data_IF_713656885273
#
_entry.id   IF_713656885273
#
_cell.length_a   1.000
_cell.length_b   1.000
_cell.length_c   1.000
_cell.angle_alpha   90.00
_cell.angle_beta   90.00
_cell.angle_gamma   90.00
#
_symmetry.space_group_name_H-M   'P 1'
#
loop_
_entity.id
_entity.type
_entity.pdbx_description
1 polymer ?
#
# COMPACT_ATOMS: atom_id res chain seq x y z
N UNK A 1 51.57 -46.77 25.69
CA UNK A 1 51.09 -46.13 24.72
C UNK A 1 50.53 -46.76 23.62
N UNK A 2 49.45 -47.94 22.69
CA UNK A 2 49.23 -48.41 21.41
C UNK A 2 49.14 -46.98 20.46
N UNK A 3 50.38 -47.19 19.41
CA UNK A 3 50.26 -46.33 18.57
C UNK A 3 48.83 -46.70 17.42
N UNK A 4 48.09 -45.86 17.59
CA UNK A 4 46.86 -45.81 16.97
C UNK A 4 47.57 -45.35 15.36
N UNK A 5 47.16 -46.22 14.04
CA UNK A 5 47.86 -45.77 12.99
C UNK A 5 46.95 -44.90 12.43
N UNK A 6 47.06 -43.95 11.97
CA UNK A 6 45.54 -42.41 11.60
C UNK A 6 45.80 -43.63 9.98
N UNK A 7 44.75 -43.68 9.65
CA UNK A 7 44.49 -43.98 8.47
C UNK A 7 44.41 -42.89 7.30
N UNK A 8 45.24 -42.58 6.42
CA UNK A 8 45.38 -41.36 5.32
C UNK A 8 43.86 -41.65 4.70
N UNK A 9 43.53 -39.99 4.67
CA UNK A 9 42.77 -40.02 3.60
C UNK A 9 43.01 -40.20 2.08
N UNK A 10 42.16 -40.73 1.25
CA UNK A 10 42.54 -40.88 -0.49
C UNK A 10 41.84 -39.50 -1.21
N UNK A 11 42.47 -38.98 -1.78
CA UNK A 11 42.39 -37.60 -2.93
C UNK A 11 40.71 -38.22 -3.73
N UNK A 12 40.67 -39.58 -3.81
CA UNK A 12 39.32 -39.98 -4.67
C UNK A 12 38.27 -39.97 -3.80
N UNK A 13 38.20 -40.78 -2.27
CA UNK A 13 37.29 -40.19 -0.93
C UNK A 13 37.15 -38.77 -1.04
N UNK A 14 37.69 -38.17 -0.84
CA UNK A 14 37.55 -36.45 -0.76
C UNK A 14 36.80 -35.88 -1.61
N UNK A 15 37.07 -36.26 -3.53
CA UNK A 15 36.54 -35.86 -4.09
C UNK A 15 35.11 -36.95 -4.55
N UNK A 16 34.63 -37.82 -4.44
CA UNK A 16 33.47 -38.33 -4.61
C UNK A 16 32.32 -37.60 -3.22
N UNK A 17 33.15 -37.72 -2.20
CA UNK A 17 32.08 -36.89 -0.95
C UNK A 17 31.78 -35.66 -1.32
N UNK A 18 32.67 -34.90 -2.11
CA UNK A 18 32.22 -33.39 -2.32
C UNK A 18 31.23 -33.63 -3.70
N UNK A 19 31.89 -34.55 -4.51
CA UNK A 19 30.75 -34.71 -5.32
C UNK A 19 29.22 -34.87 -4.97
N UNK A 20 29.21 -35.91 -4.40
CA UNK A 20 28.02 -36.23 -3.57
C UNK A 20 26.98 -35.15 -3.01
N UNK A 21 27.83 -34.06 -1.82
CA UNK A 21 27.40 -32.73 -1.11
C UNK A 21 27.10 -31.98 -2.68
N UNK A 22 27.77 -31.67 -3.27
CA UNK A 22 27.76 -30.52 -4.36
C UNK A 22 25.83 -31.46 -4.87
N UNK A 23 26.37 -32.35 -5.49
CA UNK A 23 24.67 -32.62 -6.12
C UNK A 23 23.39 -32.83 -5.32
N UNK A 24 23.78 -33.28 -3.86
CA UNK A 24 22.41 -33.03 -2.75
C UNK A 24 22.18 -31.62 -2.73
N UNK A 25 23.14 -30.40 -2.60
CA UNK A 25 22.95 -29.16 -2.42
C UNK A 25 22.41 -28.64 -3.53
N UNK A 26 22.88 -28.90 -4.57
CA UNK A 26 22.55 -28.48 -6.02
C UNK A 26 20.98 -28.97 -6.17
N UNK A 27 20.42 -30.06 -6.09
CA UNK A 27 19.15 -30.35 -6.16
C UNK A 27 18.42 -29.96 -4.96
N UNK A 28 18.57 -29.70 -3.14
CA UNK A 28 18.21 -29.03 -2.30
C UNK A 28 17.51 -27.78 -2.21
N UNK A 29 18.47 -27.01 -2.60
CA UNK A 29 18.60 -25.36 -2.91
C UNK A 29 17.62 -25.06 -3.37
N UNK A 30 16.78 -25.02 -5.02
CA UNK A 30 16.07 -24.47 -5.68
C UNK A 30 14.95 -24.85 -4.30
N UNK A 31 14.10 -26.42 -3.92
CA UNK A 31 13.33 -26.66 -3.37
C UNK A 31 13.19 -26.27 -2.43
N UNK A 32 14.37 -25.82 -1.12
CA UNK A 32 14.09 -25.08 -0.16
C UNK A 32 13.72 -23.57 -0.14
N UNK A 33 13.90 -22.64 -1.01
CA UNK A 33 13.66 -21.77 -1.71
C UNK A 33 12.42 -21.46 -2.52
N UNK A 34 12.01 -22.58 -3.10
CA UNK A 34 10.12 -22.32 -3.43
C UNK A 34 9.42 -22.60 -1.82
N UNK A 35 10.14 -23.47 -0.75
CA UNK A 35 9.32 -24.01 0.39
C UNK A 35 9.46 -22.34 1.11
N UNK A 36 10.14 -21.66 1.18
CA UNK A 36 10.26 -20.68 1.96
C UNK A 36 9.76 -19.59 1.43
N UNK A 37 9.67 -19.79 0.04
CA UNK A 37 8.59 -18.58 -0.47
C UNK A 37 7.19 -18.23 -0.39
N UNK A 38 6.78 -20.09 -0.68
CA UNK A 38 5.39 -20.73 -0.39
C UNK A 38 5.36 -20.55 0.73
N UNK A 39 5.63 -20.32 1.85
CA UNK A 39 5.36 -20.16 3.49
C UNK A 39 5.27 -18.60 3.62
N UNK A 40 5.98 -17.83 2.92
CA UNK A 40 5.86 -16.62 3.35
C UNK A 40 4.91 -15.83 2.69
N UNK A 41 4.62 -16.45 1.46
CA UNK A 41 2.76 -16.12 0.86
C UNK A 41 1.71 -16.45 1.34
N UNK A 42 1.81 -17.58 2.04
CA UNK A 42 1.00 -17.74 2.82
C UNK A 42 0.45 -17.31 4.61
N UNK A 43 1.91 -16.50 4.42
CA UNK A 43 1.71 -15.43 6.02
C UNK A 43 0.83 -14.47 5.27
N UNK A 44 1.41 -13.91 4.27
CA UNK A 44 1.04 -12.91 3.28
C UNK A 44 -0.52 -12.92 3.49
N UNK A 45 -1.29 -13.91 2.71
CA UNK A 45 -2.47 -14.46 2.56
C UNK A 45 -3.07 -14.43 4.15
N UNK A 46 -2.74 -14.89 4.83
CA UNK A 46 -3.27 -14.81 6.29
C UNK A 46 -3.43 -13.76 7.05
N UNK A 47 -2.19 -12.92 7.05
CA UNK A 47 -2.43 -11.97 7.49
C UNK A 47 -3.62 -10.56 6.31
N UNK A 48 -3.73 -10.81 5.29
CA UNK A 48 -4.55 -10.45 4.68
C UNK A 48 -6.34 -11.03 5.11
N UNK A 49 -6.39 -12.04 5.29
CA UNK A 49 -7.46 -12.50 5.45
C UNK A 49 -7.72 -12.24 7.22
N UNK A 50 -6.81 -11.86 8.00
CA UNK A 50 -7.04 -11.44 9.22
C UNK A 50 -7.30 -9.63 8.98
N UNK A 51 -6.75 -9.19 8.19
CA UNK A 51 -7.68 -7.60 7.55
C UNK A 51 -9.09 -7.56 7.17
N UNK A 52 -9.37 -8.72 6.90
CA UNK A 52 -10.68 -8.56 6.20
C UNK A 52 -11.85 -9.18 7.05
N UNK A 53 -11.32 -10.15 7.91
CA UNK A 53 -11.96 -10.64 9.20
C UNK A 53 -12.55 -9.15 10.07
N UNK A 54 -11.15 -7.96 10.56
CA UNK A 54 -11.15 -6.97 11.24
C UNK A 54 -12.25 -6.32 10.46
N UNK A 55 -12.32 -5.98 9.55
CA UNK A 55 -13.29 -4.98 8.19
C UNK A 55 -14.21 -5.66 8.27
N UNK A 56 -15.01 -6.98 8.03
CA UNK A 56 -16.16 -7.49 9.03
C UNK A 56 -16.34 -7.23 10.20
N UNK A 57 -15.78 -7.30 11.24
CA UNK A 57 -16.22 -7.03 12.59
C UNK A 57 -16.84 -5.77 12.88
N UNK A 58 -15.56 -4.72 12.38
CA UNK A 58 -15.82 -3.23 12.25
C UNK A 58 -17.19 -2.97 11.49
N UNK A 59 -17.48 -3.77 10.47
CA UNK A 59 -19.18 -3.77 9.51
C UNK A 59 -20.06 -3.83 10.73
N UNK A 60 -19.97 -5.24 11.24
CA UNK A 60 -20.62 -5.76 12.11
C UNK A 60 -21.27 -4.88 13.39
N UNK A 61 -20.07 -3.88 13.52
CA UNK A 61 -20.69 -2.86 14.59
C UNK A 61 -20.95 -1.12 14.53
N UNK A 62 -20.66 -0.94 13.24
CA UNK A 62 -20.83 0.48 12.51
C UNK A 62 -22.11 0.32 11.75
N UNK A 63 -22.23 -0.81 11.03
CA UNK A 63 -22.94 -1.38 10.17
C UNK A 63 -22.76 -0.64 8.78
N UNK A 64 -21.44 0.03 8.85
CA UNK A 64 -20.47 0.33 7.44
C UNK A 64 -18.99 0.40 7.91
N UNK A 65 -18.40 0.30 6.56
CA UNK A 65 -16.54 0.42 6.11
C UNK A 65 -16.25 1.39 7.13
N UNK A 66 -14.78 1.60 7.53
CA UNK A 66 -14.52 2.47 7.74
C UNK A 66 -14.54 3.74 6.63
N UNK A 67 -14.22 4.88 6.87
CA UNK A 67 -13.67 6.06 5.59
C UNK A 67 -12.64 5.67 5.38
N UNK A 68 -12.25 5.89 3.85
CA UNK A 68 -10.74 5.78 3.53
C UNK A 68 -9.80 7.01 3.79
N UNK A 69 -10.31 8.08 4.40
CA UNK A 69 -9.65 9.52 4.87
C UNK A 69 -11.00 9.93 4.92
N UNK A 70 -10.78 10.83 6.05
CA UNK A 70 -12.05 11.63 6.32
C UNK A 70 -12.05 12.83 5.36
N UNK A 71 -13.47 13.81 5.18
CA UNK A 71 -13.65 14.58 4.02
C UNK A 71 -12.50 16.12 4.54
N UNK A 72 -12.81 16.50 5.65
CA UNK A 72 -12.61 17.76 6.02
C UNK A 72 -10.57 17.27 6.34
N UNK A 73 -9.48 18.05 5.39
CA UNK A 73 -8.12 17.21 5.91
C UNK A 73 -7.81 18.53 7.34
N UNK A 74 -8.38 19.72 7.18
CA UNK A 74 -7.82 20.90 8.12
C UNK A 74 -9.00 21.21 8.91
N UNK A 75 -8.30 21.50 9.92
CA UNK A 75 -9.30 22.28 11.24
C UNK A 75 -8.81 23.88 11.23
N UNK A 76 -9.01 24.92 10.88
CA UNK A 76 -8.93 26.19 11.09
C UNK A 76 -9.47 26.92 12.06
N UNK A 77 -8.92 27.44 13.04
CA UNK A 77 -9.11 27.75 14.65
C UNK A 77 -10.88 26.93 14.88
N UNK A 78 -10.32 25.55 14.83
CA UNK A 78 -11.58 24.52 15.64
C UNK A 78 -12.65 24.17 14.45
N UNK A 79 -12.46 24.75 13.71
CA UNK A 79 -13.65 24.48 12.16
C UNK A 79 -13.49 23.68 10.98
N UNK A 80 -14.06 23.39 10.69
CA UNK A 80 -13.48 22.08 9.64
C UNK A 80 -13.56 23.20 8.72
N UNK A 81 -12.80 22.66 7.26
CA UNK A 81 -12.28 23.04 6.19
C UNK A 81 -11.92 22.10 5.07
N UNK A 82 -12.71 22.17 4.04
CA UNK A 82 -12.73 21.12 2.56
C UNK A 82 -11.35 22.06 1.61
N UNK A 83 -10.49 22.69 2.05
CA UNK A 83 -9.88 22.90 1.47
C UNK A 83 -8.51 22.53 0.88
N UNK A 84 -7.83 22.07 -0.05
CA UNK A 84 -6.40 21.00 -0.20
C UNK A 84 -5.27 21.58 -0.16
N UNK A 85 -5.25 21.80 1.18
CA UNK A 85 -3.69 22.58 1.69
C UNK A 85 -3.30 21.70 3.01
N UNK A 86 -2.42 20.32 2.66
CA UNK A 86 -1.22 20.32 3.75
C UNK A 86 -0.21 20.35 3.71
N UNK A 87 0.77 21.02 4.75
CA UNK A 87 1.38 21.55 4.54
C UNK A 87 2.40 20.19 5.04
N UNK A 88 3.46 19.26 4.44
CA UNK A 88 4.59 18.33 4.93
C UNK A 88 5.14 18.75 5.81
N UNK A 89 5.79 20.14 5.83
CA UNK A 89 6.10 20.09 7.07
C UNK A 89 5.22 20.54 8.52
N UNK A 90 3.98 20.75 8.46
CA UNK A 90 3.41 20.85 9.70
C UNK A 90 2.95 19.59 10.31
N UNK A 91 2.71 19.60 11.98
CA UNK A 91 2.31 18.80 12.49
C UNK A 91 1.03 18.78 13.06
N UNK A 92 0.47 19.95 13.30
CA UNK A 92 -0.70 20.45 13.65
C UNK A 92 -2.01 20.08 12.89
N UNK A 93 -3.43 19.62 13.45
CA UNK A 93 -4.66 19.53 12.80
C UNK A 93 -4.96 20.50 11.92
N UNK A 94 -4.58 21.99 11.48
CA UNK A 94 -4.69 23.30 10.93
C UNK A 94 -4.26 22.31 9.55
N UNK A 95 -3.17 21.52 9.14
CA UNK A 95 -2.87 20.43 7.90
C UNK A 95 -3.16 19.04 7.84
N UNK A 96 -3.85 18.30 8.90
CA UNK A 96 -3.59 16.98 8.78
C UNK A 96 -4.35 16.39 9.77
N UNK A 97 -5.78 17.06 9.93
CA UNK A 97 -7.27 16.39 11.05
C UNK A 97 -7.49 15.25 9.74
N UNK A 98 -7.76 15.23 8.81
CA UNK A 98 -8.47 14.07 7.62
C UNK A 98 -7.84 12.98 7.47
N UNK A 99 -6.88 12.82 7.95
CA UNK A 99 -5.41 11.93 7.54
C UNK A 99 -5.20 10.31 8.19
N UNK A 100 -6.36 10.08 8.15
CA UNK A 100 -6.83 8.76 9.28
C UNK A 100 -7.30 7.76 8.26
N UNK A 101 -6.62 6.47 8.70
CA UNK A 101 -6.79 5.62 7.31
C UNK A 101 -7.45 3.98 7.96
N UNK A 102 -8.29 3.48 7.15
CA UNK A 102 -8.98 2.15 7.41
C UNK A 102 -8.27 1.39 8.35
N UNK A 103 -6.93 1.32 8.50
CA UNK A 103 -5.77 0.40 9.20
C UNK A 103 -5.84 1.30 10.27
N UNK A 104 -6.08 2.59 10.58
CA UNK A 104 -6.34 3.32 11.72
C UNK A 104 -7.82 2.58 12.90
N UNK A 105 -8.61 2.56 12.05
CA UNK A 105 -9.58 2.01 12.59
C UNK A 105 -10.37 0.67 12.81
N UNK A 106 -9.16 -0.43 12.06
CA UNK A 106 -9.05 -1.47 12.37
C UNK A 106 -8.27 -2.33 13.69
N UNK A 107 -7.73 -1.02 14.04
CA UNK A 107 -7.19 -1.55 15.39
C UNK A 107 -7.59 -2.61 16.19
N UNK A 108 -8.83 -2.02 17.20
CA UNK A 108 -9.13 -2.64 18.01
C UNK A 108 -9.99 -4.46 17.38
N UNK A 109 -9.80 -4.64 15.94
CA UNK A 109 -10.96 -5.84 15.42
C UNK A 109 -9.21 -6.71 14.95
N UNK A 110 -8.27 -6.68 14.95
CA UNK A 110 -7.05 -7.27 15.29
C UNK A 110 -6.04 -7.44 16.48
N UNK A 111 -6.42 -7.56 17.61
CA UNK A 111 -5.60 -7.24 18.98
C UNK A 111 -4.83 -6.31 19.06
N UNK A 112 -4.78 -5.07 18.36
CA UNK A 112 -4.08 -3.79 18.18
C UNK A 112 -4.88 -2.81 18.73
N UNK A 113 -5.75 -3.37 19.97
CA UNK A 113 -6.54 -2.29 20.60
C UNK A 113 -5.61 -1.61 21.60
N UNK A 114 -4.86 -1.91 22.48
CA UNK A 114 -3.70 -0.85 23.26
C UNK A 114 -3.18 0.13 21.93
N UNK A 115 -2.88 -0.15 21.14
CA UNK A 115 -2.56 0.70 20.15
C UNK A 115 -3.51 1.60 19.78
N UNK A 116 -4.41 1.28 19.45
CA UNK A 116 -5.67 2.41 19.22
C UNK A 116 -6.25 3.22 20.28
N UNK A 117 -6.17 2.92 21.35
CA UNK A 117 -6.49 3.38 23.42
C UNK A 117 -5.19 4.68 23.37
N UNK A 118 -4.33 4.63 22.65
CA UNK A 118 -2.66 5.21 22.70
C UNK A 118 -3.16 6.63 21.90
N UNK A 119 -4.64 6.63 21.05
CA UNK A 119 -4.33 7.60 19.74
C UNK A 119 -5.25 8.62 20.11
N UNK A 120 -4.90 9.65 19.95
CA UNK A 120 -5.81 10.75 20.01
C UNK A 120 -6.75 11.22 18.98
N UNK A 121 -7.95 10.62 18.93
CA UNK A 121 -9.20 10.73 17.56
C UNK A 121 -9.26 11.78 17.41
N UNK A 122 -9.40 12.76 18.12
CA UNK A 122 -10.01 14.25 17.91
C UNK A 122 -8.49 15.41 17.27
N UNK A 123 -7.31 14.36 17.30
CA UNK A 123 -5.99 15.39 17.18
C UNK A 123 -5.52 14.91 15.44
N UNK A 124 -4.21 15.64 15.28
CA UNK A 124 -3.67 15.56 14.40
C UNK A 124 -3.28 14.33 13.70
N UNK A 125 -3.17 14.10 12.54
CA UNK A 125 -2.58 12.58 11.81
C UNK A 125 -1.97 12.94 11.17
N UNK A 126 -0.80 13.71 11.25
CA UNK A 126 0.48 14.62 10.37
C UNK A 126 1.54 13.03 9.83
N UNK A 127 2.10 12.63 9.01
CA UNK A 127 3.36 11.96 8.74
C UNK A 127 4.42 12.64 9.73
N UNK A 128 4.58 13.83 10.15
CA UNK A 128 5.62 14.52 11.33
C UNK A 128 5.39 13.62 12.07
N UNK A 129 6.06 12.98 12.33
CA UNK A 129 6.44 12.19 13.95
C UNK A 129 7.49 13.23 14.75
N UNK A 130 7.99 13.47 14.26
CA UNK A 130 9.51 14.07 14.81
C UNK A 130 9.22 15.54 14.34
N UNK A 131 10.84 16.19 15.10
CA UNK A 131 11.46 17.28 14.70
C UNK A 131 12.74 17.19 15.31
N UNK A 132 13.79 17.14 14.38
CA UNK A 132 15.59 16.88 14.51
C UNK A 132 15.34 15.84 15.04
N UNK A 133 14.62 14.76 15.08
CA UNK A 133 14.79 13.25 15.74
C UNK A 133 14.18 13.35 16.89
N UNK A 134 13.67 14.23 17.47
CA UNK A 134 12.70 14.31 18.96
C UNK A 134 11.27 13.88 18.28
N UNK A 135 10.48 13.73 19.28
CA UNK A 135 9.28 13.31 19.72
C UNK A 135 8.50 14.80 19.34
N UNK A 136 7.53 14.73 18.53
CA UNK A 136 6.97 16.35 18.45
C UNK A 136 5.24 16.13 17.90
N UNK A 137 4.94 15.07 17.56
CA UNK A 137 3.72 14.52 16.92
C UNK A 137 2.80 13.89 18.66
N UNK A 138 1.61 14.48 18.53
CA UNK A 138 0.51 14.35 19.98
C UNK A 138 0.56 12.52 19.83
N UNK A 139 -0.03 11.98 18.81
CA UNK A 139 0.15 10.26 18.72
C UNK A 139 1.34 9.87 18.49
N UNK A 140 2.66 10.50 18.63
CA UNK A 140 3.79 10.00 17.90
C UNK A 140 3.66 8.37 19.10
N UNK A 141 3.80 8.35 20.25
CA UNK A 141 3.70 7.19 21.09
C UNK A 141 2.96 5.54 20.31
N UNK A 142 1.99 6.32 19.82
CA UNK A 142 0.84 5.27 18.70
C UNK A 142 1.63 4.70 17.69
N UNK A 143 1.87 5.96 16.77
CA UNK A 143 2.45 6.06 15.40
C UNK A 143 3.63 5.39 15.08
N UNK A 144 4.24 5.08 16.36
CA UNK A 144 5.77 4.51 16.33
C UNK A 144 6.15 3.28 16.44
N UNK A 145 4.91 2.64 16.78
CA UNK A 145 4.47 1.18 16.69
C UNK A 145 4.72 0.08 15.69
N UNK A 146 5.11 -0.90 15.78
CA UNK A 146 4.71 -1.97 14.29
C UNK A 146 3.50 -2.37 14.52
N UNK A 147 2.67 -2.74 13.11
CA UNK A 147 1.42 -3.64 13.44
C UNK A 147 2.06 -4.65 12.15
N UNK A 148 2.26 -5.71 12.53
CA UNK A 148 2.74 -6.52 11.78
C UNK A 148 2.11 -7.27 10.95
N UNK A 149 0.40 -7.19 11.26
CA UNK A 149 -0.24 -7.47 10.02
C UNK A 149 -0.39 -6.85 9.28
N UNK A 150 -0.04 -5.71 8.90
CA UNK A 150 0.01 -4.76 7.68
C UNK A 150 1.23 -5.37 6.82
N UNK A 151 1.90 -6.04 6.95
CA UNK A 151 3.42 -5.97 6.52
C UNK A 151 3.14 -7.61 5.66
N UNK A 152 4.03 -7.65 4.60
CA UNK A 152 4.64 -8.98 3.45
C UNK A 152 5.63 -9.50 4.23
N UNK A 153 6.18 -10.61 4.75
CA UNK A 153 7.20 -11.09 4.77
C UNK A 153 8.26 -11.20 3.53
N UNK A 154 7.24 -11.48 2.20
CA UNK A 154 8.17 -11.62 1.32
C UNK A 154 8.62 -10.60 0.25
N UNK A 155 8.55 -9.14 0.99
CA UNK A 155 8.98 -8.04 0.55
C UNK A 155 9.92 -7.67 1.09
N UNK A 156 11.33 -7.34 0.13
CA UNK A 156 12.64 -7.11 0.41
C UNK A 156 12.91 -6.09 1.20
N UNK A 157 11.71 -5.37 0.69
CA UNK A 157 12.33 -3.92 1.94
C UNK A 157 11.61 -4.03 3.45
N UNK A 158 10.88 -4.81 3.61
CA UNK A 158 10.37 -5.14 4.65
C UNK A 158 11.55 -5.34 5.99
N UNK A 159 11.95 -4.59 6.41
CA UNK A 159 13.70 -4.52 7.41
C UNK A 159 12.78 -4.49 9.14
N UNK A 160 11.34 -4.92 9.18
CA UNK A 160 10.69 -5.23 10.53
C UNK A 160 10.61 -3.64 11.09
N UNK A 161 11.07 -2.27 10.34
CA UNK A 161 10.99 -1.05 10.99
C UNK A 161 9.59 -1.02 11.39
N UNK A 162 9.38 0.28 12.75
CA UNK A 162 8.09 0.50 12.74
C UNK A 162 7.44 1.38 11.83
N UNK A 163 5.61 0.92 12.15
CA UNK A 163 5.16 1.46 11.17
C UNK A 163 4.72 1.10 9.56
N UNK A 164 5.80 0.54 9.01
CA UNK A 164 5.59 -0.29 7.93
C UNK A 164 4.28 -0.78 6.84
N UNK A 165 3.97 -0.59 6.07
CA UNK A 165 2.48 -1.36 5.75
C UNK A 165 2.84 -1.48 4.01
N UNK A 166 2.26 -2.62 3.64
CA UNK A 166 2.19 -3.21 2.52
C UNK A 166 0.81 -3.80 2.48
N UNK A 167 -0.06 -3.62 2.93
CA UNK A 167 -1.43 -3.95 2.44
C UNK A 167 -2.55 -2.60 2.55
N UNK A 168 -2.38 -1.83 1.47
CA UNK A 168 -3.25 -0.80 1.11
C UNK A 168 -4.78 -1.19 0.42
N UNK A 169 -5.33 -0.02 1.03
CA UNK A 169 -6.83 -0.56 0.32
C UNK A 169 -7.10 0.45 -0.48
N UNK A 170 -8.05 -0.12 -1.15
CA UNK A 170 -8.78 0.48 -2.37
C UNK A 170 -9.33 1.56 -2.80
N UNK A 171 -9.07 2.52 -3.44
CA UNK A 171 -9.45 3.66 -3.78
C UNK A 171 -10.09 4.48 -5.18
N UNK A 172 -10.05 3.43 -5.84
CA UNK A 172 -10.45 3.33 -7.13
C UNK A 172 -10.20 2.29 -8.36
N UNK A 173 -11.03 1.83 -9.18
CA UNK A 173 -10.36 0.86 -10.60
C UNK A 173 -9.76 2.08 -11.54
N UNK A 174 -10.64 2.62 -12.40
CA UNK A 174 -9.58 3.24 -13.45
C UNK A 174 -9.54 5.11 -12.97
N UNK A 175 -9.50 5.32 -11.99
CA UNK A 175 -9.20 6.62 -11.70
C UNK A 175 -7.87 6.82 -11.11
N UNK A 176 -7.15 7.70 -11.32
CA UNK A 176 -5.88 8.38 -10.52
C UNK A 176 -6.18 8.92 -9.50
N UNK A 177 -7.57 9.52 -8.78
CA UNK A 177 -7.90 10.47 -7.78
C UNK A 177 -8.59 10.36 -6.74
N UNK A 178 -8.03 8.95 -6.30
CA UNK A 178 -8.74 8.76 -5.43
C UNK A 178 -10.37 8.50 -4.92
N UNK A 179 -11.11 8.60 -5.66
CA UNK A 179 -12.51 9.67 -5.11
C UNK A 179 -13.12 10.73 -5.46
N UNK A 180 -11.87 11.65 -5.62
CA UNK A 180 -12.24 12.90 -5.89
C UNK A 180 -12.43 13.14 -7.10
N UNK A 181 -13.55 14.33 -6.75
CA UNK A 181 -14.77 14.58 -8.11
C UNK A 181 -13.52 15.56 -8.57
N UNK A 182 -13.09 16.64 -8.36
CA UNK A 182 -12.45 17.58 -9.23
C UNK A 182 -11.22 17.61 -8.06
N UNK A 183 -10.44 18.85 -8.22
CA UNK A 183 -9.46 19.69 -7.40
C UNK A 183 -9.91 20.12 -6.06
N UNK A 184 -10.92 20.30 -5.99
CA UNK A 184 -11.49 21.32 -4.45
C UNK A 184 -13.06 20.16 -3.93
N UNK A 185 -13.24 19.33 -4.86
CA UNK A 185 -13.83 18.18 -4.35
C UNK A 185 -13.96 16.89 -4.16
N UNK A 186 -13.71 16.41 -2.93
CA UNK A 186 -13.32 15.29 -2.63
C UNK A 186 -14.06 14.31 -2.44
N UNK A 187 -15.63 14.53 -2.60
CA UNK A 187 -16.84 13.63 -1.99
C UNK A 187 -17.51 13.63 -3.34
N UNK A 188 -17.15 12.54 -3.98
CA UNK A 188 -17.93 11.67 -5.30
C UNK A 188 -18.27 10.54 -4.79
N UNK A 189 -19.36 10.90 -4.35
CA UNK A 189 -20.87 10.11 -3.82
C UNK A 189 -21.83 9.73 -4.60
N UNK A 190 -22.54 10.73 -6.16
CA UNK A 190 -23.38 10.52 -6.17
C UNK A 190 -22.74 11.07 -7.85
N UNK A 191 -22.85 10.22 -9.42
CA UNK A 191 -22.82 10.22 -10.61
C UNK A 191 -21.75 11.39 -10.95
N UNK A 192 -20.34 11.25 -9.99
CA UNK A 192 -19.41 12.37 -11.43
C UNK A 192 -18.85 11.97 -12.48
N UNK A 193 -19.98 12.78 -13.15
CA UNK A 193 -19.76 12.78 -14.95
C UNK A 193 -18.51 13.28 -15.61
N UNK A 194 -17.55 13.30 -14.43
CA UNK A 194 -16.72 14.49 -14.91
C UNK A 194 -15.48 13.43 -14.51
N UNK A 195 -14.82 12.53 -15.49
CA UNK A 195 -13.09 12.20 -15.35
C UNK A 195 -12.37 11.12 -14.01
N UNK A 196 -13.22 11.38 -12.96
CA UNK A 196 -12.93 10.75 -11.36
C UNK A 196 -13.90 10.08 -11.32
N UNK A 197 -13.80 9.02 -12.14
CA UNK A 197 -14.88 7.81 -11.06
C UNK A 197 -14.42 7.24 -10.31
N UNK A 198 -13.84 8.02 -9.32
CA UNK A 198 -13.09 6.77 -8.14
C UNK A 198 -14.67 6.42 -7.04
N UNK A 199 -14.48 5.15 -7.46
CA UNK A 199 -15.38 4.17 -7.27
C UNK A 199 -15.10 2.57 -6.08
N UNK A 200 -13.65 2.93 -5.97
CA UNK A 200 -13.20 1.71 -4.76
C UNK A 200 -13.89 1.55 -3.96
N UNK A 201 -13.34 0.80 -2.89
CA UNK A 201 -13.86 0.03 -1.82
C UNK A 201 -13.89 1.11 -0.38
N UNK A 202 -13.43 2.14 -0.80
CA UNK A 202 -13.16 2.92 0.44
C UNK A 202 -13.11 4.39 -0.44
N UNK A 203 -13.75 5.62 0.27
CA UNK A 203 -14.16 6.73 0.26
C UNK A 203 -13.30 7.91 1.00
N UNK A 204 -13.63 9.08 0.44
CA UNK A 204 -12.88 10.65 1.66
C UNK A 204 -14.73 10.82 1.92
N UNK A 205 -14.73 11.01 3.60
CA UNK A 205 -15.80 11.22 4.15
C UNK A 205 -17.07 10.41 3.93
N UNK A 206 -17.55 9.75 3.65
CA UNK A 206 -18.73 8.92 3.60
C UNK A 206 -17.86 7.36 3.59
N UNK A 207 -18.82 6.89 4.71
CA UNK A 207 -18.98 5.34 4.92
C UNK A 207 -19.68 4.40 4.07
N UNK A 208 -18.81 3.79 3.73
CA UNK A 208 -20.34 2.70 2.87
C UNK A 208 -20.33 1.66 3.23
N UNK A 209 -21.19 0.76 3.06
CA UNK A 209 -21.99 -0.51 3.11
C UNK A 209 -21.94 -1.08 2.66
N UNK A 210 -22.58 -2.67 3.00
CA UNK A 210 -22.12 -3.86 1.83
C UNK A 210 -23.63 -3.64 0.27
N UNK A 211 -24.33 -2.92 0.83
CA UNK A 211 -25.14 -2.35 -0.37
C UNK A 211 -24.77 -1.37 -1.27
N UNK A 212 -23.70 -0.47 -0.39
CA UNK A 212 -23.63 0.08 -1.62
C UNK A 212 -22.18 -0.46 -2.58
N UNK A 213 -21.61 -1.70 -2.92
CA UNK A 213 -20.88 -2.70 -3.82
C UNK A 213 -22.32 -3.51 -4.65
N UNK A 214 -22.80 -2.82 -5.41
CA UNK A 214 -24.23 -3.17 -6.48
C UNK A 214 -23.27 -4.15 -7.57
N UNK A 215 -22.24 -4.37 -8.12
CA UNK A 215 -21.60 -5.80 -8.40
C UNK A 215 -21.31 -6.80 -7.94
N UNK A 216 -21.36 -6.76 -6.39
CA UNK A 216 -21.26 -7.32 -5.96
C UNK A 216 -20.02 -7.56 -4.76
N UNK A 217 -20.15 -8.12 -3.78
CA UNK A 217 -18.96 -7.56 -2.60
C UNK A 217 -17.94 -8.90 -2.60
N UNK A 218 -17.95 -9.95 -3.57
CA UNK A 218 -16.75 -11.09 -3.97
C UNK A 218 -15.73 -10.19 -5.33
N UNK A 219 -16.76 -9.07 -6.05
CA UNK A 219 -16.19 -8.99 -7.53
C UNK A 219 -15.09 -7.30 -7.06
N UNK A 220 -15.22 -6.64 -6.23
CA UNK A 220 -14.66 -5.76 -5.51
C UNK A 220 -12.96 -5.73 -4.52
N UNK A 221 -12.43 -5.69 -5.34
CA UNK A 221 -11.05 -5.56 -4.04
C UNK A 221 -10.68 -4.87 -3.08
N UNK A 222 -11.04 -4.60 -1.87
CA UNK A 222 -10.55 -3.66 -1.16
C UNK A 222 -9.15 -3.41 -0.31
N UNK A 223 -8.55 -4.46 -0.25
CA UNK A 223 -6.81 -4.29 -0.06
C UNK A 223 -6.24 -5.17 -0.85
N UNK A 224 -4.39 -4.51 -1.78
CA UNK A 224 -3.86 -5.38 -2.16
C UNK A 224 -2.10 -4.94 -1.67
N UNK A 225 -1.49 -6.00 -1.99
CA UNK A 225 -0.27 -5.89 -1.56
C UNK A 225 0.42 -4.64 -2.66
N UNK A 226 1.15 -4.05 -1.99
CA UNK A 226 2.16 -3.37 -2.05
C UNK A 226 3.59 -3.01 -2.00
N UNK A 227 4.84 -2.74 -2.32
CA UNK A 227 5.70 -3.35 -1.94
C UNK A 227 6.50 -2.13 -1.27
N UNK A 228 6.82 -1.93 -0.33
CA UNK A 228 7.98 -0.88 0.45
C UNK A 228 8.83 -0.44 -0.48
N UNK A 229 8.81 1.33 -0.39
CA UNK A 229 9.79 1.77 -1.10
C UNK A 229 11.32 1.13 -0.18
N UNK A 230 12.23 2.01 -1.60
CA UNK A 230 13.19 1.34 -1.28
C UNK A 230 14.05 1.35 -0.68
N UNK A 231 13.66 3.11 -0.11
CA UNK A 231 14.85 3.52 1.18
C UNK A 231 16.28 4.37 0.43
N UNK A 232 16.96 4.18 -0.53
CA UNK A 232 17.60 4.40 -1.20
C UNK A 232 17.60 5.94 -1.85
N UNK A 233 18.15 7.20 -0.95
CA UNK A 233 17.84 8.39 -1.75
C UNK A 233 18.99 8.85 -2.43
N UNK A 234 19.21 9.53 -3.17
CA UNK A 234 20.29 9.74 -4.30
C UNK A 234 20.55 8.79 -5.31
N UNK A 235 19.54 7.44 -5.16
CA UNK A 235 19.90 6.70 -6.43
C UNK A 235 18.60 6.90 -7.65
N UNK A 236 19.04 6.09 -8.89
CA UNK A 236 18.02 5.77 -9.81
C UNK A 236 16.64 5.09 -8.88
N UNK A 237 15.40 5.40 -9.41
CA UNK A 237 13.69 4.73 -8.51
C UNK A 237 13.98 3.63 -8.80
N UNK A 238 13.84 2.82 -7.72
CA UNK A 238 13.10 1.45 -8.16
C UNK A 238 11.98 1.28 -8.45
N UNK A 239 11.27 0.24 -8.58
CA UNK A 239 9.71 0.48 -9.09
C UNK A 239 9.15 -0.23 -7.68
N UNK A 240 9.51 0.21 -6.57
CA UNK A 240 9.17 0.17 -5.47
C UNK A 240 9.03 1.85 -5.23
N UNK A 241 9.70 2.41 -5.60
CA UNK A 241 9.93 4.14 -5.40
C UNK A 241 8.45 4.81 -6.20
N UNK A 242 8.46 6.09 -5.80
CA UNK A 242 7.59 6.81 -6.29
C UNK A 242 7.89 8.07 -6.93
N UNK A 243 7.59 8.25 -8.37
CA UNK A 243 8.46 9.37 -9.06
C UNK A 243 7.10 10.50 -9.03
N UNK A 244 7.57 11.66 -9.58
CA UNK A 244 6.51 13.29 -10.00
C UNK A 244 6.49 12.42 -11.74
N UNK A 245 5.55 12.87 -12.29
CA UNK A 245 5.01 12.54 -13.71
C UNK A 245 6.02 13.84 -14.40
N UNK A 246 6.32 13.08 -15.56
CA UNK A 246 7.50 14.34 -16.65
C UNK A 246 6.92 15.39 -17.00
N UNK A 247 5.55 15.38 -17.02
CA UNK A 247 5.11 16.58 -17.15
C UNK A 247 4.80 17.36 -16.35
N UNK A 248 4.64 17.08 -15.08
CA UNK A 248 4.10 17.39 -14.00
C UNK A 248 2.99 18.15 -13.83
N UNK A 249 1.60 18.26 -13.62
CA UNK A 249 0.71 18.67 -13.47
C UNK A 249 0.35 19.06 -11.87
N UNK A 250 0.64 20.45 -11.30
CA UNK A 250 0.38 20.84 -10.71
C UNK A 250 -0.90 21.88 -9.82
N UNK A 251 -2.17 21.77 -11.31
CA UNK A 251 -3.57 22.23 -11.10
C UNK A 251 -4.14 21.34 -11.94
N UNK A 252 -5.64 21.18 -11.88
CA UNK A 252 -6.45 20.19 -12.50
C UNK A 252 -6.68 18.85 -12.55
N UNK A 253 -7.14 18.36 -13.33
CA UNK A 253 -7.52 16.79 -13.52
C UNK A 253 -6.81 16.29 -14.80
N UNK A 254 -5.78 15.75 -14.45
CA UNK A 254 -4.55 14.92 -15.51
C UNK A 254 -5.64 13.42 -15.60
N UNK A 255 -5.35 13.61 -17.19
CA UNK A 255 -5.75 12.37 -17.97
C UNK A 255 -5.14 11.08 -17.90
N UNK A 256 -6.43 10.05 -17.77
CA UNK A 256 -5.77 8.65 -17.10
C UNK A 256 -4.84 8.24 -17.79
N UNK A 257 -4.93 8.34 -18.82
CA UNK A 257 -4.08 7.77 -20.26
C UNK A 257 -2.63 8.40 -20.44
N UNK A 258 -2.85 9.66 -20.01
CA UNK A 258 -1.76 10.75 -20.03
C UNK A 258 -0.63 10.50 -18.86
N UNK A 259 -0.94 9.88 -17.57
CA UNK A 259 -0.33 9.76 -16.48
C UNK A 259 -0.05 8.29 -16.70
N UNK A 260 -0.87 7.49 -17.09
CA UNK A 260 -0.38 6.14 -17.21
C UNK A 260 0.81 6.15 -18.10
N UNK A 261 0.68 6.83 -19.69
CA UNK A 261 1.55 6.28 -20.36
C UNK A 261 2.88 7.24 -20.24
N UNK A 262 2.75 8.31 -19.80
CA UNK A 262 4.79 8.71 -19.49
C UNK A 262 5.10 8.39 -18.12
N UNK A 263 4.34 7.48 -17.04
CA UNK A 263 4.80 6.41 -16.02
C UNK A 263 5.27 5.37 -16.68
N UNK A 264 4.28 5.10 -17.83
CA UNK A 264 4.94 3.79 -18.55
C UNK A 264 6.66 3.97 -19.39
N UNK A 265 6.71 4.91 -19.67
CA UNK A 265 7.89 5.49 -20.69
C UNK A 265 8.93 6.48 -20.09
N UNK A 266 8.35 6.51 -18.77
CA UNK A 266 9.55 6.93 -17.44
C UNK A 266 10.91 6.31 -18.07
N UNK A 267 11.84 7.04 -17.62
CA UNK A 267 13.33 6.44 -17.85
C UNK A 267 14.28 6.98 -16.96
N UNK A 268 14.41 6.20 -15.99
CA UNK A 268 14.66 6.46 -14.44
C UNK A 268 15.53 7.34 -13.90
N UNK A 269 15.59 8.45 -13.63
CA UNK A 269 16.84 9.19 -13.14
C UNK A 269 16.90 9.68 -11.83
N UNK A 270 18.03 10.35 -11.54
CA UNK A 270 18.50 10.77 -9.72
C UNK A 270 17.41 11.75 -10.08
N UNK A 271 16.70 12.16 -9.33
CA UNK A 271 16.06 13.37 -9.07
C UNK A 271 15.20 13.28 -7.53
N UNK A 272 15.25 14.88 -7.42
CA UNK A 272 14.68 14.98 -5.61
C UNK A 272 13.24 14.92 -5.88
N UNK A 273 12.62 14.89 -6.95
CA UNK A 273 11.21 14.15 -7.20
C UNK A 273 11.32 12.98 -6.83
N UNK A 274 11.65 12.26 -6.58
CA UNK A 274 11.42 10.83 -6.01
C UNK A 274 11.34 10.18 -4.97
N UNK A 275 10.33 9.64 -4.47
CA UNK A 275 10.04 9.33 -3.34
C UNK A 275 10.43 7.76 -2.89
N UNK A 276 11.37 7.70 -1.85
CA UNK A 276 11.84 6.68 -1.44
C UNK A 276 11.51 5.84 -0.13
N UNK A 277 10.46 6.15 0.27
CA UNK A 277 9.99 6.20 1.70
C UNK A 277 8.28 5.75 1.55
N UNK A 278 7.71 5.06 0.44
CA UNK A 278 6.52 4.79 0.67
C UNK A 278 5.98 4.06 1.23
N UNK A 279 5.04 3.58 2.37
CA UNK A 279 4.76 2.89 3.11
C UNK A 279 5.53 2.32 4.58
N UNK A 280 6.69 3.72 4.68
CA UNK A 280 7.83 2.96 5.72
C UNK A 280 7.98 4.61 6.43
N UNK A 281 8.93 4.38 7.78
CA UNK A 281 9.90 5.36 8.36
C UNK A 281 11.45 4.96 8.19
N UNK A 282 12.24 5.90 7.42
CA UNK A 282 13.22 5.62 7.40
C UNK A 282 14.17 6.17 8.72
N UNK A 283 15.31 5.96 8.86
CA UNK A 283 15.90 6.31 10.06
C UNK A 283 16.39 7.42 9.38
N UNK A 284 16.43 8.52 10.70
CA UNK A 284 16.76 9.89 9.89
C UNK A 284 15.86 10.82 9.83
N UNK A 285 15.20 10.21 9.33
CA UNK A 285 13.41 10.75 8.84
C UNK A 285 12.95 11.22 10.03
N UNK A 286 12.27 13.00 9.87
CA UNK A 286 10.81 12.98 10.77
C UNK A 286 10.02 12.46 10.27
N UNK A 287 9.44 12.17 8.80
CA UNK A 287 8.49 11.40 8.45
C UNK A 287 8.19 10.23 7.99
N UNK A 288 7.11 9.47 8.85
CA UNK A 288 6.59 8.32 8.55
C UNK A 288 5.07 8.44 7.60
N UNK A 289 5.54 7.62 6.06
CA UNK A 289 4.32 7.49 5.30
C UNK A 289 3.99 5.51 5.53
N UNK A 290 4.04 5.60 7.17
CA UNK A 290 3.37 3.97 7.53
C UNK A 290 1.68 4.09 7.51
N UNK A 291 1.70 2.83 8.19
CA UNK A 291 0.02 2.67 8.65
C UNK A 291 -0.51 3.77 8.90
N UNK A 292 0.06 4.39 9.66
CA UNK A 292 -0.82 5.66 10.65
C UNK A 292 -1.40 6.91 9.54
N UNK A 293 -0.80 6.96 8.41
CA UNK A 293 -1.67 7.66 7.20
C UNK A 293 -2.44 7.33 6.19
N UNK A 294 -3.41 8.52 5.80
CA UNK A 294 -4.17 7.88 4.64
C UNK A 294 -3.92 8.76 3.32
N UNK A 295 -2.54 8.18 2.62
CA UNK A 295 -2.13 8.91 1.62
C UNK A 295 -2.05 7.84 0.47
N UNK A 296 -1.99 7.98 -0.64
CA UNK A 296 -1.17 7.32 -1.68
C UNK A 296 0.64 7.25 -1.36
N UNK A 297 0.86 7.69 -0.81
CA UNK A 297 2.42 7.66 0.06
C UNK A 297 2.35 6.44 0.83
N UNK A 298 1.10 5.98 1.12
CA UNK A 298 1.33 5.60 2.24
C UNK A 298 0.49 3.98 2.35
N UNK A 299 -0.64 3.78 2.78
CA UNK A 299 -1.80 3.11 2.57
C UNK A 299 -3.06 2.84 1.50
N UNK A 300 -2.95 3.80 0.71
CA UNK A 300 -3.74 3.84 -0.40
C UNK A 300 -2.93 3.52 -1.72
N UNK A 301 -3.80 2.77 -2.64
CA UNK A 301 -3.44 2.37 -4.14
C UNK A 301 -5.00 2.42 -4.64
N UNK A 302 -4.94 2.04 -6.23
CA UNK A 302 -5.79 2.08 -6.89
C UNK A 302 -5.37 1.07 -8.19
N UNK A 303 -6.67 0.64 -9.25
CA UNK A 303 -6.19 -0.85 -10.23
C UNK A 303 -6.32 0.41 -11.55
N UNK A 304 -5.78 1.65 -11.71
CA UNK A 304 -5.60 2.31 -12.75
C UNK A 304 -3.91 1.69 -13.84
N UNK A 305 -3.35 1.19 -12.67
CA UNK A 305 -2.61 -0.11 -13.59
C UNK A 305 -2.12 -1.38 -12.94
N UNK A 306 -2.05 -2.28 -13.73
CA UNK A 306 -2.13 -4.02 -13.69
C UNK A 306 -0.74 -4.15 -12.52
N UNK A 307 -1.37 -5.29 -11.90
CA UNK A 307 -0.69 -6.01 -10.63
C UNK A 307 0.65 -6.05 -11.16
N UNK A 308 2.01 -5.92 -10.35
CA UNK A 308 3.35 -5.74 -10.60
C UNK A 308 3.29 -4.84 -11.77
N UNK A 309 3.33 -4.11 -12.44
CA UNK A 309 3.05 -2.96 -13.46
C UNK A 309 4.67 -2.57 -13.65
N UNK A 310 4.81 -2.95 -15.06
CA UNK A 310 6.34 -2.59 -15.47
C UNK A 310 6.34 -1.06 -15.68
N UNK A 311 5.49 -0.10 -15.97
CA UNK A 311 5.58 1.40 -15.38
C UNK A 311 5.95 1.56 -14.23
N UNK A 312 6.31 3.02 -13.68
CA UNK A 312 6.98 3.58 -12.55
C UNK A 312 4.98 3.77 -11.83
N UNK A 313 5.30 3.92 -10.46
CA UNK A 313 3.89 4.60 -9.72
C UNK A 313 4.27 5.63 -9.57
N UNK A 314 3.26 6.74 -9.70
CA UNK A 314 3.68 8.28 -9.83
C UNK A 314 2.81 8.96 -9.32
N UNK A 315 2.89 9.95 -8.93
CA UNK A 315 1.75 11.39 -8.50
C UNK A 315 2.20 12.30 -9.70
N UNK A 316 1.25 13.46 -9.96
CA UNK A 316 0.98 13.74 -11.07
C UNK A 316 1.44 15.26 -10.52
N UNK A 317 1.53 15.78 -9.21
CA UNK A 317 1.81 17.24 -8.75
C UNK A 317 3.54 16.55 -8.23
N UNK A 318 3.11 15.85 -7.28
CA UNK A 318 4.44 15.37 -6.68
C UNK A 318 4.63 13.95 -6.23
N UNK A 319 5.98 13.71 -5.94
CA UNK A 319 6.83 12.00 -5.68
C UNK A 319 5.61 11.47 -4.43
N UNK A 320 5.15 12.28 -3.54
CA UNK A 320 4.59 12.37 -2.27
C UNK A 320 2.94 12.87 -2.52
N UNK A 321 2.26 11.51 -3.16
CA UNK A 321 0.92 11.92 -3.58
C UNK A 321 -0.11 12.06 -2.01
N UNK A 322 0.04 13.08 -1.29
CA UNK A 322 -0.45 12.91 0.34
C UNK A 322 -1.86 13.81 0.24
N UNK A 323 -2.23 14.70 -0.39
CA UNK A 323 -3.47 15.83 -0.74
C UNK A 323 -4.06 14.37 -1.28
N UNK A 324 -5.69 15.20 -0.54
CA UNK A 324 -6.94 14.48 -0.86
C UNK A 324 -6.82 14.98 -2.83
N UNK A 325 -7.32 13.91 -3.50
CA UNK A 325 -7.63 13.89 -4.95
C UNK A 325 -6.37 14.54 -5.50
N UNK A 326 -5.39 14.79 -5.19
CA UNK A 326 -3.91 14.60 -6.14
C UNK A 326 -4.19 13.31 -7.22
N UNK A 327 -3.77 13.39 -8.31
CA UNK A 327 -3.70 12.16 -8.91
C UNK A 327 -2.38 11.30 -8.80
N UNK A 328 -2.85 10.37 -8.42
CA UNK A 328 -1.42 9.26 -8.85
C UNK A 328 -2.18 7.61 -9.17
N UNK A 329 -0.62 7.38 -10.07
CA UNK A 329 -1.10 5.70 -10.01
C UNK A 329 -0.09 5.26 -8.97
N UNK A 330 -0.60 4.34 -8.05
CA UNK A 330 -0.26 3.42 -7.32
C UNK A 330 -0.62 2.14 -7.44
N UNK A 331 0.08 0.93 -8.14
CA UNK A 331 -0.06 -0.25 -8.44
C UNK A 331 -0.36 -1.33 -7.77
N UNK A 332 -0.88 -1.87 -7.58
CA UNK A 332 -0.79 -3.20 -6.83
C UNK A 332 0.51 -3.73 -6.72
N UNK A 333 1.42 -4.38 -6.10
CA UNK A 333 2.92 -4.96 -6.05
C UNK A 333 3.20 -5.67 -5.34
N UNK A 334 3.80 -7.21 -5.46
CA UNK A 334 4.51 -7.82 -4.50
C UNK A 334 5.38 -8.80 -4.98
N UNK A 335 6.40 -9.41 -4.27
CA UNK A 335 7.75 -9.88 -4.47
C UNK A 335 7.29 -11.39 -4.86
N UNK A 336 5.97 -11.78 -4.78
CA UNK A 336 5.41 -13.16 -5.15
C UNK A 336 5.56 -13.17 -6.78
N UNK A 337 5.79 -14.67 -7.08
CA UNK A 337 6.42 -14.84 -8.42
C UNK A 337 4.75 -14.51 -9.03
N UNK A 338 4.58 -13.94 -9.91
CA UNK A 338 3.59 -13.61 -11.68
C UNK A 338 2.54 -12.65 -11.00
N UNK A 339 2.27 -12.22 -9.52
CA UNK A 339 1.16 -11.34 -9.46
C UNK A 339 1.05 -11.37 -8.28
N UNK A 340 0.13 -10.53 -7.62
CA UNK A 340 0.00 -10.08 -6.32
C UNK A 340 -1.16 -10.66 -5.71
N UNK A 341 -1.26 -10.78 -3.97
CA UNK A 341 -2.78 -10.77 -3.34
C UNK A 341 -3.21 -9.90 -2.98
N UNK A 342 -4.70 -10.34 -3.30
CA UNK A 342 -5.70 -9.02 -3.02
C UNK A 342 -6.45 -9.37 -1.98
N UNK A 343 -7.44 -9.02 -1.40
CA UNK A 343 -8.46 -8.70 -0.41
C UNK A 343 -9.44 -8.42 -1.06
N UNK A 344 -10.51 -9.24 -1.39
CA UNK A 344 -12.03 -8.60 -1.65
C UNK A 344 -12.85 -8.56 -0.72
N UNK A 345 -13.89 -7.51 -0.78
CA UNK A 345 -15.15 -6.86 -0.07
C UNK A 345 -15.67 -7.91 0.52
N UNK A 346 -15.81 -9.15 0.20
CA UNK A 346 -16.33 -10.35 1.09
C UNK A 346 -15.53 -11.12 1.79
N UNK A 347 -14.48 -10.70 2.24
CA UNK A 347 -13.27 -11.05 2.76
C UNK A 347 -12.49 -11.87 2.32
N UNK A 348 -12.58 -12.52 0.98
CA UNK A 348 -12.05 -13.62 0.19
C UNK A 348 -10.53 -12.86 -0.04
N UNK A 349 -9.54 -13.47 -0.16
CA UNK A 349 -8.12 -13.55 -0.34
C UNK A 349 -8.14 -14.37 -1.95
N UNK A 350 -7.36 -13.75 -2.88
CA UNK A 350 -7.21 -14.20 -4.03
C UNK A 350 -6.19 -13.58 -4.82
N UNK A 351 -5.11 -14.69 -5.59
CA UNK A 351 -4.20 -14.45 -6.30
C UNK A 351 -4.72 -14.00 -7.47
N UNK A 352 -3.81 -12.59 -7.99
CA UNK A 352 -4.32 -12.23 -9.25
C UNK A 352 -2.97 -12.04 -9.90
N UNK A 353 -2.79 -12.57 -11.10
CA UNK A 353 -1.59 -12.82 -12.20
C UNK A 353 -1.34 -11.24 -12.67
N UNK A 354 -0.15 -11.21 -12.71
CA UNK A 354 0.60 -9.99 -13.87
C UNK A 354 -0.18 -9.73 -15.20
N UNK A 355 -0.44 -10.86 -15.65
CA UNK A 355 -0.89 -11.13 -16.94
C UNK A 355 -2.54 -10.82 -17.16
N UNK A 356 -2.71 -10.40 -16.13
CA UNK A 356 -4.49 -10.12 -15.99
C UNK A 356 -4.86 -9.15 -17.52
N UNK A 357 -6.35 -9.63 -18.26
CA UNK A 357 -6.44 -8.50 -18.80
C UNK A 357 -6.83 -6.82 -18.09
N UNK A 358 -6.30 -5.81 -18.29
CA UNK A 358 -6.12 -4.80 -17.70
C UNK A 358 -7.65 -4.41 -17.46
N UNK A 359 -8.38 -4.03 -18.23
CA UNK A 359 -10.00 -3.86 -18.05
C UNK A 359 -10.57 -4.50 -17.50
N UNK A 360 -10.18 -5.91 -17.12
CA UNK A 360 -10.94 -6.77 -16.11
C UNK A 360 -10.41 -6.27 -14.57
N UNK A 361 -8.89 -6.48 -14.74
CA UNK A 361 -8.55 -5.22 -13.17
C UNK A 361 -9.13 -4.57 -12.87
N UNK A 362 -9.52 -3.41 -13.69
CA UNK A 362 -9.79 -2.05 -13.40
C UNK A 362 -11.31 -2.26 -13.11
N UNK A 363 -12.08 -3.02 -13.86
CA UNK A 363 -13.55 -2.76 -13.13
C UNK A 363 -13.62 -3.72 -12.30
N UNK A 364 -12.88 -4.58 -11.36
CA UNK A 364 -12.15 -5.46 -10.48
C UNK A 364 -12.06 -4.13 -8.91
N UNK A 365 -11.67 -3.26 -9.25
CA UNK A 365 -11.27 -2.15 -8.89
C UNK A 365 -12.19 -1.41 -8.53
N UNK A 366 -13.42 -1.50 -8.75
CA UNK A 366 -14.70 -0.89 -8.55
C UNK A 366 -15.84 -1.50 -7.74
N UNK A 367 -16.92 -0.81 -7.07
CA UNK A 367 -17.74 -1.06 -6.62
C UNK A 367 -19.54 -1.37 -7.31
N UNK A 368 -19.20 -0.66 -8.05
CA UNK A 368 -20.34 -0.45 -9.12
C UNK A 368 -20.23 0.12 -10.53
N UNK A 369 -19.25 -0.68 -11.06
CA UNK A 369 -18.95 -0.14 -12.41
C UNK A 369 -20.24 -0.97 -13.17
N UNK A 370 -20.39 -2.12 -13.04
CA UNK A 370 -21.51 -2.76 -14.14
C UNK A 370 -20.80 -3.50 -15.48
N UNK A 371 -19.42 -3.41 -14.80
CA UNK A 371 -18.60 -4.21 -16.25
C UNK A 371 -18.99 -5.97 -16.34
N UNK A 372 -19.59 -6.78 -17.11
CA UNK A 372 -19.53 -8.22 -16.99
C UNK A 372 -18.12 -8.76 -16.99
N UNK A 373 -17.61 -9.09 -16.05
CA UNK A 373 -16.63 -10.83 -15.82
C UNK A 373 -16.73 -11.54 -16.92
N UNK A 374 -17.31 -11.55 -17.88
CA UNK A 374 -18.35 -12.86 -18.69
C UNK A 374 -17.12 -13.09 -20.07
N UNK A 375 -16.30 -11.96 -20.30
CA UNK A 375 -14.92 -11.84 -21.68
C UNK A 375 -13.55 -12.93 -21.08
N UNK A 376 -13.54 -13.26 -19.53
CA UNK A 376 -12.44 -13.31 -19.55
C UNK A 376 -12.15 -15.05 -18.94
N UNK A 377 -12.60 -15.93 -19.85
CA UNK A 377 -12.40 -17.09 -19.63
C UNK A 377 -11.09 -17.66 -20.56
#
# INVERSE_FOLDING_TARGET
>A
MTNESRKGFTLVELLVVIAIIGILVGLLLPAVQSARETARRMQCTNRMKQVGLALHNYHSSFKAFPNGRMLYDRLLFGNPEKNRYTNYLAIGEMFWYGNKPVHLALLPYHENTAIYDLVDHTGSSSPRLTVNGQPAHDNYEAFSKSVSLYTCPSDANNDGRPTNTNFRYNFGGDTPYAGANDWYDNNCLNGCETIAKGNGAFTYGQQLAFRDFTDGSSHTFCFAERTLGSGFEGTLPTKSDIITMPSRVTTGLVDRDQIFDECLNYTPSISGYNFFSAGRWLDGSDWSNGWATAAYSSTMYNHVAPPNWRGQDCGAASAIPDTPGEAAIISARSMHPGGVNGLKTDGSVTFVSESIDLDAWRAMGTRNGNETVEDVQ
#
